data_IF_721671387852
#
_entry.id   IF_721671387852
#
_cell.length_a   1.000
_cell.length_b   1.000
_cell.length_c   1.000
_cell.angle_alpha   90.00
_cell.angle_beta   90.00
_cell.angle_gamma   90.00
#
_symmetry.space_group_name_H-M   'P 1'
#
loop_
_entity.id
_entity.type
_entity.pdbx_description
1 polymer ?
#
# COMPACT_ATOMS: atom_id res chain seq x y z
N UNK A 1 3.51 -6.44 -15.26
CA UNK A 1 4.87 -5.92 -14.61
C UNK A 1 4.92 -5.35 -13.72
N UNK A 2 6.09 -5.06 -12.66
CA UNK A 2 5.77 -4.02 -11.72
C UNK A 2 6.69 -3.20 -11.98
N UNK A 3 6.39 -2.01 -11.51
CA UNK A 3 7.62 -1.03 -11.86
C UNK A 3 7.10 0.31 -10.30
N UNK A 4 7.80 1.42 -9.95
CA UNK A 4 7.97 2.84 -8.95
C UNK A 4 6.90 3.54 -9.92
N UNK A 5 5.99 3.60 -9.01
CA UNK A 5 4.84 4.60 -9.05
C UNK A 5 5.30 6.23 -8.74
N UNK A 6 4.04 6.84 -9.96
CA UNK A 6 5.06 8.34 -10.31
C UNK A 6 3.53 8.96 -9.99
N UNK A 7 3.57 10.12 -9.76
CA UNK A 7 1.95 11.26 -9.64
C UNK A 7 1.18 10.94 -10.93
N UNK A 8 2.11 10.61 -12.21
CA UNK A 8 0.81 10.05 -13.31
C UNK A 8 0.38 8.98 -13.28
N UNK A 9 0.36 8.28 -12.49
CA UNK A 9 -0.37 6.88 -12.08
C UNK A 9 -1.20 7.48 -11.46
N UNK A 10 -1.50 8.53 -10.50
CA UNK A 10 -2.87 8.81 -9.45
C UNK A 10 -3.94 8.10 -9.99
N UNK A 11 -4.42 8.82 -11.12
CA UNK A 11 -5.72 8.45 -11.33
C UNK A 11 -6.48 6.99 -11.74
N UNK A 12 -5.57 6.40 -12.57
CA UNK A 12 -4.99 4.90 -12.49
C UNK A 12 -5.28 4.26 -11.16
N UNK A 13 -4.31 4.63 -10.00
CA UNK A 13 -4.22 4.10 -8.78
C UNK A 13 -5.85 4.24 -7.82
N UNK A 14 -6.15 5.75 -8.44
CA UNK A 14 -7.60 5.99 -7.32
C UNK A 14 -8.72 5.06 -8.34
N UNK A 15 -8.55 5.18 -9.19
CA UNK A 15 -9.81 4.32 -9.92
C UNK A 15 -9.57 2.98 -9.24
N UNK A 16 -8.49 1.98 -9.39
CA UNK A 16 -8.36 0.90 -8.59
C UNK A 16 -9.08 0.65 -7.36
N UNK A 17 -8.12 1.67 -6.16
CA UNK A 17 -9.09 1.47 -4.65
C UNK A 17 -10.70 2.01 -5.05
N UNK A 18 -10.92 2.72 -5.50
CA UNK A 18 -12.32 2.50 -4.87
C UNK A 18 -12.99 1.52 -5.80
N UNK A 19 -12.50 0.47 -6.52
CA UNK A 19 -12.86 -1.04 -7.10
C UNK A 19 -12.63 -2.18 -6.10
N UNK A 20 -11.72 -1.78 -5.54
CA UNK A 20 -11.76 -2.56 -4.27
C UNK A 20 -12.38 -2.63 -3.31
N UNK A 21 -13.46 -4.01 -2.73
CA UNK A 21 -14.27 -3.87 -2.02
C UNK A 21 -13.76 -3.73 -0.12
N UNK A 22 -14.56 -3.03 0.24
CA UNK A 22 -14.16 -2.58 1.31
C UNK A 22 -12.71 -1.57 1.73
N UNK A 23 -12.26 -1.12 0.68
CA UNK A 23 -11.37 -0.19 0.70
C UNK A 23 -11.94 0.70 1.32
N UNK A 24 -10.52 1.14 2.53
CA UNK A 24 -10.84 2.60 2.74
C UNK A 24 -10.23 3.37 2.37
N UNK A 25 -10.56 4.92 1.69
CA UNK A 25 -10.53 5.71 1.02
C UNK A 25 -10.49 7.30 1.66
N UNK A 26 -9.50 7.61 2.38
CA UNK A 26 -8.97 9.07 3.13
C UNK A 26 -9.17 10.39 2.44
N UNK A 27 -10.09 11.46 2.75
CA UNK A 27 -10.65 12.72 2.00
C UNK A 27 -9.05 13.30 1.74
N UNK A 28 -8.24 13.37 2.44
CA UNK A 28 -6.95 14.40 2.56
C UNK A 28 -5.97 13.45 1.96
N UNK A 29 -5.34 12.36 2.76
CA UNK A 29 -4.29 12.05 2.39
C UNK A 29 -4.54 10.70 1.00
N UNK A 30 -5.27 10.74 0.95
CA UNK A 30 -5.80 10.05 -0.58
C UNK A 30 -6.00 10.34 -1.60
N UNK A 31 -5.92 11.84 -1.60
CA UNK A 31 -6.34 13.14 -2.73
C UNK A 31 -5.22 13.13 -3.54
N UNK A 32 -4.99 13.94 -4.71
CA UNK A 32 -3.92 13.68 -5.78
C UNK A 32 -2.77 14.41 -4.73
N UNK A 33 -3.20 15.45 -3.87
CA UNK A 33 -2.36 16.69 -3.69
C UNK A 33 -1.59 16.03 -2.56
N UNK A 34 -2.52 15.13 -1.60
CA UNK A 34 -2.06 13.94 -0.61
C UNK A 34 -0.91 12.96 -0.89
N UNK A 35 -0.98 12.34 -2.14
CA UNK A 35 -0.09 11.31 -2.71
C UNK A 35 0.81 11.95 -2.91
N UNK A 36 0.81 12.79 -3.99
CA UNK A 36 1.85 13.79 -4.31
C UNK A 36 2.83 13.86 -3.62
N UNK A 37 2.30 14.33 -2.10
CA UNK A 37 3.22 14.70 -1.34
C UNK A 37 3.82 13.97 -0.54
N UNK A 38 3.34 12.44 -0.26
CA UNK A 38 3.86 11.19 0.29
C UNK A 38 5.00 10.65 -1.07
N UNK A 39 4.72 10.85 -2.31
CA UNK A 39 5.95 9.88 -3.22
C UNK A 39 6.84 10.89 -3.32
N UNK A 40 6.73 12.13 -2.95
CA UNK A 40 7.72 13.39 -2.99
C UNK A 40 9.01 12.86 -1.88
N UNK A 41 8.03 12.76 -1.08
CA UNK A 41 9.24 12.36 0.22
C UNK A 41 9.62 11.16 0.31
N UNK A 42 8.85 9.98 -0.79
CA UNK A 42 9.86 8.41 -0.64
C UNK A 42 9.54 8.50 -2.23
N UNK A 43 10.38 8.92 -3.30
CA UNK A 43 10.37 8.40 -4.36
C UNK A 43 10.26 7.37 -5.45
N UNK A 44 11.37 5.95 -4.50
CA UNK A 44 11.87 5.18 -5.26
C UNK A 44 10.84 3.66 -4.39
N UNK A 45 10.19 4.09 -3.47
CA UNK A 45 9.29 2.89 -3.02
C UNK A 45 8.72 2.47 -3.16
N UNK A 46 6.94 3.39 -3.69
CA UNK A 46 5.81 2.88 -4.17
C UNK A 46 5.97 2.01 -5.21
N UNK A 47 4.70 1.05 -5.66
CA UNK A 47 4.73 0.63 -6.76
C UNK A 47 3.20 0.39 -7.46
N UNK A 48 3.12 0.03 -8.24
CA UNK A 48 2.11 -0.14 -9.28
C UNK A 48 2.39 -1.64 -10.27
N UNK A 49 1.33 -2.32 -10.30
CA UNK A 49 1.56 -3.58 -11.52
C UNK A 49 0.63 -3.18 -12.54
N UNK A 50 1.30 -3.06 -13.76
CA UNK A 50 0.73 -2.96 -14.79
C UNK A 50 0.00 -4.41 -15.78
N UNK A 51 -0.89 -4.66 -16.43
CA UNK A 51 -1.42 -5.70 -17.36
C UNK A 51 -2.18 -4.90 -17.84
N UNK A 52 -2.41 -5.46 -19.08
CA UNK A 52 -3.27 -4.98 -20.84
C UNK A 52 -2.88 -3.76 -20.57
N UNK A 53 -1.62 -2.87 -20.41
CA UNK A 53 -2.30 -1.62 -20.34
C UNK A 53 -2.76 -0.71 -19.01
N UNK A 54 -3.39 -1.22 -18.14
CA UNK A 54 -4.01 -0.15 -17.12
C UNK A 54 -2.78 -1.22 -15.76
N UNK A 55 -3.45 -0.47 -14.52
CA UNK A 55 -3.18 -0.75 -13.56
C UNK A 55 -3.93 -1.60 -12.79
N UNK A 56 -3.13 -2.53 -12.36
CA UNK A 56 -3.36 -3.66 -11.38
C UNK A 56 -3.51 -4.05 -10.11
N UNK A 57 -2.87 -3.16 -9.71
CA UNK A 57 -2.21 -3.46 -8.29
C UNK A 57 -1.36 -2.12 -7.99
N UNK A 58 -1.39 -1.82 -6.90
CA UNK A 58 -0.53 -0.75 -6.34
C UNK A 58 -0.37 -0.89 -4.74
N UNK A 59 0.57 -0.26 -4.26
CA UNK A 59 1.26 -0.40 -2.98
C UNK A 59 2.01 0.83 -2.42
N UNK A 60 1.47 1.98 -1.88
CA UNK A 60 2.15 3.02 -1.41
C UNK A 60 3.30 2.42 0.00
N UNK A 61 4.18 3.14 -0.40
CA UNK A 61 5.80 2.50 0.89
C UNK A 61 6.22 3.24 0.74
N UNK A 62 7.01 4.13 2.30
CA UNK A 62 7.56 5.01 2.61
C UNK A 62 8.19 4.70 3.57
N UNK A 63 8.64 5.64 4.21
CA UNK A 63 10.20 5.12 4.92
C UNK A 63 10.09 6.76 6.06
N UNK A 64 10.48 7.01 7.29
CA UNK A 64 11.07 7.53 7.77
C UNK A 64 12.59 8.15 8.01
N UNK A 65 13.39 7.58 7.50
CA UNK A 65 14.78 7.42 7.61
C UNK A 65 14.81 6.31 8.42
N UNK A 66 14.21 4.97 9.37
CA UNK A 66 14.58 4.12 10.19
C UNK A 66 13.70 3.26 9.94
N UNK A 67 12.16 3.59 9.58
CA UNK A 67 11.13 2.33 9.54
C UNK A 67 10.34 2.61 8.11
N UNK A 68 10.20 1.26 7.73
CA UNK A 68 9.40 1.43 6.42
C UNK A 68 8.11 1.14 6.51
N UNK A 69 6.66 1.35 5.97
CA UNK A 69 5.50 0.83 5.99
C UNK A 69 4.81 0.65 4.96
N UNK A 70 4.15 -0.31 4.64
CA UNK A 70 2.84 -0.10 3.49
C UNK A 70 1.90 -0.16 3.96
N UNK A 71 1.12 1.36 2.87
CA UNK A 71 -0.08 1.49 2.91
C UNK A 71 -0.85 1.07 1.30
N UNK A 72 -2.22 0.79 1.68
CA UNK A 72 -3.13 0.62 0.42
C UNK A 72 -2.61 -0.55 -0.35
N UNK A 73 -2.25 -1.60 -0.09
CA UNK A 73 -1.57 -2.66 -0.71
C UNK A 73 -3.50 -3.32 -1.22
N UNK A 74 -3.12 -3.61 -2.72
CA UNK A 74 -3.98 -3.89 -3.33
C UNK A 74 -3.67 -4.25 -4.67
N UNK A 75 -4.57 -5.34 -5.18
CA UNK A 75 -4.77 -6.13 -6.60
C UNK A 75 -6.40 -6.28 -7.30
N UNK A 76 -6.40 -5.63 -8.28
CA UNK A 76 -7.71 -6.00 -8.77
C UNK A 76 -7.70 -7.44 -8.84
N UNK A 77 -9.06 -7.44 -8.59
CA UNK A 77 -9.94 -8.85 -8.11
C UNK A 77 -9.71 -9.48 -9.51
N UNK A 78 -9.77 -9.09 -10.39
CA UNK A 78 -9.36 -10.10 -12.14
C UNK A 78 -8.13 -10.89 -12.40
N UNK A 79 -7.26 -9.73 -11.43
CA UNK A 79 -6.10 -9.97 -11.44
C UNK A 79 -5.11 -10.87 -10.59
N UNK A 80 -5.80 -11.24 -8.98
CA UNK A 80 -5.47 -11.66 -7.93
C UNK A 80 -4.87 -13.65 -8.32
N UNK A 81 -4.24 -14.13 -7.21
CA UNK A 81 -3.39 -15.65 -7.82
C UNK A 81 -2.76 -15.53 -8.79
N UNK A 82 -2.13 -14.58 -9.15
CA UNK A 82 -0.66 -14.73 -10.40
C UNK A 82 0.35 -13.86 -9.83
N UNK A 83 0.07 -13.62 -8.13
CA UNK A 83 1.86 -13.33 -7.67
C UNK A 83 1.89 -12.06 -8.03
N UNK A 84 0.87 -10.87 -8.21
CA UNK A 84 1.33 -9.81 -7.98
C UNK A 84 1.29 -9.28 -7.28
N UNK A 85 0.42 -9.15 -5.92
CA UNK A 85 0.91 -8.80 -5.31
C UNK A 85 2.10 -9.36 -4.42
N UNK A 86 2.52 -10.21 -4.12
CA UNK A 86 4.38 -10.75 -4.21
C UNK A 86 5.12 -10.14 -4.59
N UNK A 87 4.91 -9.75 -5.66
CA UNK A 87 5.95 -9.27 -6.64
C UNK A 87 5.94 -7.80 -6.51
N UNK A 88 4.68 -6.96 -6.10
CA UNK A 88 5.09 -5.71 -5.47
C UNK A 88 5.04 -5.41 -4.08
N UNK A 89 5.43 -6.06 -3.40
CA UNK A 89 6.11 -5.94 -2.25
C UNK A 89 7.17 -6.21 -1.87
N UNK A 90 7.96 -7.93 -2.85
CA UNK A 90 9.20 -7.74 -2.71
C UNK A 90 10.41 -6.48 -3.40
N UNK A 91 9.42 -5.88 -4.41
CA UNK A 91 9.95 -4.61 -5.18
C UNK A 91 9.97 -3.45 -4.57
N UNK A 92 8.73 -3.42 -3.37
CA UNK A 92 8.98 -2.34 -2.08
C UNK A 92 9.87 -2.74 -0.80
N UNK A 93 10.34 -3.89 -0.90
CA UNK A 93 11.06 -4.18 -0.21
C UNK A 93 12.88 -3.79 -0.14
N UNK A 94 12.73 -4.36 -1.58
CA UNK A 94 13.94 -4.18 -2.09
C UNK A 94 14.48 -3.06 -2.09
N UNK A 95 13.68 -1.66 -2.20
CA UNK A 95 13.78 -0.14 -2.57
C UNK A 95 14.06 0.06 -1.52
N UNK A 96 13.31 -0.24 -0.06
CA UNK A 96 13.62 0.28 1.18
C UNK A 96 15.10 -0.31 1.19
N UNK A 97 15.56 -1.53 1.21
CA UNK A 97 16.71 -1.73 1.22
C UNK A 97 17.82 -0.87 0.62
N UNK A 98 17.44 -0.60 -0.34
CA UNK A 98 18.51 0.20 -1.52
C UNK A 98 18.63 1.50 -0.24
N UNK A 99 17.52 1.84 0.31
CA UNK A 99 17.45 3.18 1.42
C UNK A 99 18.40 3.52 2.84
N UNK A 100 18.50 1.83 2.78
CA UNK A 100 18.96 1.30 3.99
C UNK A 100 18.17 0.94 5.14
N UNK A 101 17.15 0.64 5.11
CA UNK A 101 15.94 0.68 5.90
C UNK A 101 16.06 -0.77 5.93
N UNK A 102 16.04 -1.01 8.06
CA UNK A 102 15.97 -2.41 7.92
C UNK A 102 14.71 -3.25 8.68
N UNK A 103 13.70 -2.96 8.23
CA UNK A 103 12.70 -3.25 8.69
C UNK A 103 11.33 -2.08 8.42
N UNK A 104 10.24 -3.20 7.76
CA UNK A 104 9.42 -2.51 6.97
C UNK A 104 7.66 -3.35 7.81
N UNK A 105 6.92 -2.43 7.99
CA UNK A 105 5.55 -3.27 8.79
C UNK A 105 4.29 -2.57 7.79
N UNK A 106 3.39 -3.41 8.39
CA UNK A 106 2.26 -2.84 7.77
C UNK A 106 0.86 -3.08 8.50
N UNK A 107 -0.35 -2.63 8.58
CA UNK A 107 -1.09 -2.67 9.57
C UNK A 107 -2.54 -3.59 8.82
N UNK A 108 -3.06 -4.55 9.28
CA UNK A 108 -4.44 -4.89 8.82
C UNK A 108 -5.40 -4.85 9.21
N UNK A 109 -7.22 -4.65 9.10
CA UNK A 109 -8.02 -5.18 9.86
C UNK A 109 -7.84 -7.14 10.15
N UNK A 110 -7.96 -6.88 11.52
CA UNK A 110 -8.45 -9.01 11.94
C UNK A 110 -9.40 -9.27 10.90
N UNK A 111 -10.81 -8.33 10.58
CA UNK A 111 -11.32 -8.85 9.69
C UNK A 111 -11.07 -8.99 8.43
N UNK A 112 -9.66 -8.94 8.02
CA UNK A 112 -9.58 -9.50 6.53
C UNK A 112 -8.79 -10.25 6.40
N UNK A 113 -9.79 -11.44 6.58
CA UNK A 113 -8.88 -12.77 6.39
C UNK A 113 -7.89 -12.93 4.76
N UNK A 114 -8.12 -12.43 4.12
CA UNK A 114 -7.47 -13.06 2.62
C UNK A 114 -6.28 -12.09 2.93
N UNK A 115 -6.18 -11.10 3.49
CA UNK A 115 -4.75 -10.45 3.99
C UNK A 115 -4.04 -10.72 4.39
N UNK A 116 -4.66 -11.58 5.48
CA UNK A 116 -4.22 -11.50 6.75
C UNK A 116 -3.27 -13.11 6.68
N UNK A 117 -3.83 -13.89 5.83
CA UNK A 117 -3.35 -15.14 5.37
C UNK A 117 -2.47 -14.61 4.21
N UNK A 118 -2.29 -13.93 3.26
CA UNK A 118 -1.39 -13.27 2.45
C UNK A 118 -0.27 -13.09 2.82
N UNK A 119 -0.34 -12.27 3.53
CA UNK A 119 1.30 -11.71 4.79
C UNK A 119 1.66 -12.72 5.84
N UNK A 120 1.07 -13.69 6.43
CA UNK A 120 1.88 -14.85 6.71
C UNK A 120 2.14 -15.89 5.84
N UNK A 121 1.66 -15.60 4.79
CA UNK A 121 1.99 -17.54 3.36
C UNK A 121 3.32 -16.52 2.89
N UNK A 122 3.82 -15.08 3.05
CA UNK A 122 4.65 -14.10 2.37
C UNK A 122 5.62 -14.19 3.60
N UNK A 123 5.57 -14.73 4.82
CA UNK A 123 6.97 -15.07 5.90
C UNK A 123 7.21 -13.69 6.36
N UNK A 124 6.03 -12.96 6.95
CA UNK A 124 5.71 -11.91 7.53
C UNK A 124 5.22 -12.21 8.91
N UNK A 125 6.07 -11.62 9.90
CA UNK A 125 5.59 -12.18 11.37
C UNK A 125 4.22 -11.35 11.94
N UNK A 126 3.35 -12.11 12.35
CA UNK A 126 2.26 -11.64 13.15
C UNK A 126 2.98 -11.29 14.70
N UNK A 127 2.61 -9.92 14.82
CA UNK A 127 2.81 -9.47 16.14
C UNK A 127 2.25 -9.39 17.50
N UNK A 128 1.55 -10.66 18.35
CA UNK A 128 0.73 -10.63 18.65
C UNK A 128 1.49 -9.99 20.65
N UNK A 129 2.70 -9.56 20.61
CA UNK A 129 3.31 -8.86 21.53
C UNK A 129 3.02 -7.52 21.97
N UNK A 130 2.68 -6.92 20.82
CA UNK A 130 2.54 -5.19 20.22
C UNK A 130 0.96 -4.79 20.59
N UNK A 131 0.57 -3.65 21.37
CA UNK A 131 -0.56 -3.04 20.83
C UNK A 131 0.14 -1.56 20.22
N UNK A 132 -0.78 -1.41 19.70
CA UNK A 132 -1.44 -0.50 18.63
C UNK A 132 -1.89 0.94 18.86
N UNK A 133 -1.26 2.13 19.06
CA UNK A 133 -2.04 2.77 19.27
C UNK A 133 -1.61 4.13 18.30
N UNK A 134 -2.73 4.90 18.18
CA UNK A 134 -3.02 5.75 16.68
C UNK A 134 -3.48 7.00 17.30
N UNK A 135 -3.33 8.24 17.24
CA UNK A 135 -3.98 9.36 17.21
C UNK A 135 -4.52 10.62 15.95
N UNK A 136 -5.63 10.86 16.30
CA UNK A 136 -6.00 11.57 14.88
C UNK A 136 -5.43 13.24 15.09
N UNK A 137 -4.79 13.71 13.66
CA UNK A 137 -4.32 14.99 14.25
C UNK A 137 -4.89 15.92 13.40
N UNK A 138 -6.05 15.55 12.11
CA UNK A 138 -6.91 16.03 11.57
C UNK A 138 -7.88 15.16 11.41
N UNK A 139 -8.88 16.27 11.95
CA UNK A 139 -10.46 15.26 11.66
C UNK A 139 -11.32 15.59 10.41
N UNK A 140 -10.28 16.57 9.37
CA UNK A 140 -10.54 16.91 7.93
C UNK A 140 -10.50 15.72 7.51
N UNK A 141 -9.75 14.47 7.85
CA UNK A 141 -9.36 13.36 6.79
C UNK A 141 -9.88 12.54 7.37
N UNK A 142 -11.07 12.55 6.69
CA UNK A 142 -12.43 11.68 6.50
C UNK A 142 -12.16 10.40 5.57
N UNK A 143 -12.18 9.20 6.50
CA UNK A 143 -12.22 7.89 5.84
C UNK A 143 -13.64 7.51 5.18
N UNK A 144 -13.44 6.64 4.28
CA UNK A 144 -14.88 6.42 3.44
C UNK A 144 -14.53 5.30 2.77
N UNK A 145 -15.43 3.66 3.14
CA UNK A 145 -15.16 2.65 2.89
C UNK A 145 -16.15 2.14 1.68
N UNK A 146 -15.53 1.64 0.80
CA UNK A 146 -16.40 0.92 -0.22
C UNK A 146 -17.57 0.15 0.06
N UNK A 147 -18.35 0.04 -0.34
CA UNK A 147 -19.40 -1.13 -0.17
C UNK A 147 -19.42 -2.48 -1.01
#
# INVERSE_FOLDING_TARGET
>A
MVRIMTIEDYEGVYALWKKIKGFGIRSIDDSKEGVERFLKRNPTTSMVAVADGKIVGAILCGHDGRRGCLYHVCVHEDYRKNGIGKAMAVACMRALQEEKINKVSLIAFKSNELGNHFWKDAGWCFREDLNYYDFTLNEANITKFNQ
#
